data_IF_549161886809
#
_entry.id   IF_549161886809
#
_cell.length_a   1.000
_cell.length_b   1.000
_cell.length_c   1.000
_cell.angle_alpha   90.00
_cell.angle_beta   90.00
_cell.angle_gamma   90.00
#
_symmetry.space_group_name_H-M   'P 1'
#
loop_
_entity.id
_entity.type
_entity.pdbx_description
1 polymer ?
#
# COMPACT_ATOMS: atom_id res chain seq x y z
N UNK A 1 -19.87 6.14 -61.49
CA UNK A 1 -21.05 7.01 -60.65
C UNK A 1 -19.93 7.55 -59.61
N UNK A 2 -18.84 7.80 -59.50
CA UNK A 2 -18.27 9.34 -59.48
C UNK A 2 -18.90 10.21 -59.15
N UNK A 3 -18.54 11.20 -57.92
CA UNK A 3 -18.40 12.37 -58.15
C UNK A 3 -19.75 13.22 -57.00
N UNK A 4 -19.89 12.60 -55.92
CA UNK A 4 -20.87 13.42 -55.27
C UNK A 4 -20.60 13.24 -53.24
N UNK A 5 -19.60 13.61 -53.20
CA UNK A 5 -18.91 13.41 -51.55
C UNK A 5 -17.81 14.22 -51.27
N UNK A 6 -17.76 15.71 -52.04
CA UNK A 6 -16.58 16.57 -51.40
C UNK A 6 -16.98 17.87 -51.63
N UNK A 7 -18.30 18.46 -50.32
CA UNK A 7 -18.78 19.72 -50.46
C UNK A 7 -19.59 19.45 -49.02
N UNK A 8 -18.92 19.30 -48.14
CA UNK A 8 -19.62 19.55 -46.72
C UNK A 8 -18.60 19.53 -45.57
N UNK A 9 -17.59 20.33 -45.59
CA UNK A 9 -16.59 20.45 -44.99
C UNK A 9 -15.76 21.87 -45.23
N UNK A 10 -16.43 22.88 -45.02
CA UNK A 10 -16.24 24.21 -45.38
C UNK A 10 -17.31 25.24 -44.66
N UNK A 11 -18.13 25.24 -43.77
CA UNK A 11 -19.03 26.27 -43.13
C UNK A 11 -19.10 26.43 -41.29
N UNK A 12 -18.42 26.33 -41.04
CA UNK A 12 -18.38 26.29 -39.11
C UNK A 12 -16.70 26.39 -39.13
N UNK A 13 -16.43 28.25 -39.36
CA UNK A 13 -15.35 28.83 -38.91
C UNK A 13 -15.52 30.34 -39.34
N UNK A 14 -16.01 30.62 -38.65
CA UNK A 14 -16.04 32.60 -38.06
C UNK A 14 -17.31 32.39 -36.96
N UNK A 15 -16.60 33.05 -36.47
CA UNK A 15 -17.41 33.94 -35.01
C UNK A 15 -17.12 33.24 -33.08
N UNK A 16 -16.05 34.37 -32.75
CA UNK A 16 -16.09 34.66 -31.48
C UNK A 16 -15.14 35.27 -31.30
N UNK A 17 -14.40 36.93 -31.91
CA UNK A 17 -13.61 37.78 -31.14
C UNK A 17 -14.29 38.50 -30.80
N UNK A 18 -14.30 38.98 -29.51
CA UNK A 18 -14.40 40.28 -28.74
C UNK A 18 -14.94 40.39 -27.58
N UNK A 19 -15.05 40.41 -26.67
CA UNK A 19 -15.00 41.66 -25.67
C UNK A 19 -13.80 41.64 -24.50
N UNK A 20 -13.31 42.51 -24.91
CA UNK A 20 -12.07 42.88 -23.89
C UNK A 20 -13.32 44.11 -22.74
N UNK A 21 -13.18 44.10 -21.49
CA UNK A 21 -13.87 45.34 -20.56
C UNK A 21 -12.37 45.85 -19.42
N UNK A 22 -12.22 46.50 -19.75
CA UNK A 22 -10.99 47.11 -18.33
C UNK A 22 -12.05 47.89 -17.99
N UNK A 23 -12.05 47.36 -16.53
CA UNK A 23 -12.14 48.46 -15.52
C UNK A 23 -12.59 47.91 -14.14
N UNK A 24 -12.03 48.80 -12.85
CA UNK A 24 -11.25 49.34 -12.59
C UNK A 24 -10.82 49.18 -10.96
N UNK A 25 -9.51 50.02 -10.57
CA UNK A 25 -9.17 49.86 -9.39
C UNK A 25 -10.40 50.11 -8.16
N UNK A 26 -10.25 49.96 -6.81
CA UNK A 26 -10.98 50.18 -5.99
C UNK A 26 -10.23 49.58 -4.45
N UNK A 27 -9.38 49.81 -3.63
CA UNK A 27 -8.84 49.64 -2.81
C UNK A 27 -10.05 49.82 -1.45
N UNK A 28 -10.05 48.41 -0.83
CA UNK A 28 -10.05 48.25 1.02
C UNK A 28 -10.23 46.90 1.15
N UNK A 29 -9.35 46.55 2.43
CA UNK A 29 -8.93 45.67 3.40
C UNK A 29 -9.92 45.13 4.06
N UNK A 30 -9.86 43.37 3.50
CA UNK A 30 -10.29 42.70 4.41
C UNK A 30 -9.36 41.42 4.35
N UNK A 31 -8.74 40.93 5.63
CA UNK A 31 -8.17 39.67 5.54
C UNK A 31 -8.90 38.33 5.64
N UNK A 32 -9.55 37.67 5.07
CA UNK A 32 -10.10 36.44 5.39
C UNK A 32 -9.28 35.32 4.37
N UNK A 33 -8.63 34.53 5.46
CA UNK A 33 -8.03 33.78 4.83
C UNK A 33 -8.39 32.24 3.85
N UNK A 34 -8.12 32.54 2.78
CA UNK A 34 -7.90 31.77 1.81
C UNK A 34 -7.69 30.22 2.15
N UNK A 35 -7.69 29.86 3.04
CA UNK A 35 -7.58 28.03 2.68
C UNK A 35 -7.90 27.71 1.39
N UNK A 36 -6.19 27.42 0.83
CA UNK A 36 -5.88 27.14 -0.39
C UNK A 36 -6.42 25.29 -0.12
N UNK A 37 -7.31 24.76 -0.87
CA UNK A 37 -7.74 23.85 -0.98
C UNK A 37 -6.10 23.58 -2.27
N UNK A 38 -5.09 22.73 -1.95
CA UNK A 38 -4.24 21.99 -2.26
C UNK A 38 -4.54 20.65 -2.75
N UNK A 39 -5.35 21.02 -4.33
CA UNK A 39 -5.73 19.54 -5.45
C UNK A 39 -4.62 18.88 -5.36
N UNK A 40 -3.83 17.91 -4.26
CA UNK A 40 -2.75 17.14 -4.28
C UNK A 40 -3.43 16.01 -4.31
N UNK A 41 -2.43 15.42 -5.65
CA UNK A 41 -2.80 13.75 -6.22
C UNK A 41 -3.15 13.51 -4.91
N UNK A 42 -4.40 12.23 -4.49
CA UNK A 42 -4.48 11.65 -3.47
C UNK A 42 -3.10 10.38 -3.40
N UNK A 43 -2.83 9.98 -2.75
CA UNK A 43 -2.27 8.82 -2.22
C UNK A 43 -2.71 7.55 -2.07
N UNK A 44 -2.88 6.74 -3.07
CA UNK A 44 -3.58 4.71 -3.18
C UNK A 44 -2.11 4.64 -1.92
N UNK A 45 -2.90 3.66 -1.09
CA UNK A 45 -2.38 2.88 -0.21
C UNK A 45 -3.16 1.54 -0.18
N UNK A 46 -2.39 0.35 -0.64
CA UNK A 46 -2.80 -0.70 -0.56
C UNK A 46 -2.26 -1.58 0.97
N UNK A 47 -3.17 -2.44 1.26
CA UNK A 47 -2.70 -3.25 2.19
C UNK A 47 -3.36 -4.37 2.19
N UNK A 48 -2.98 -5.89 2.27
CA UNK A 48 -2.70 -6.68 1.87
C UNK A 48 -2.72 -7.68 3.34
N UNK A 49 -3.54 -8.82 3.34
CA UNK A 49 -3.41 -10.05 4.13
C UNK A 49 -3.45 -11.49 3.58
N UNK A 50 -2.40 -12.37 3.82
CA UNK A 50 -2.98 -13.57 3.42
C UNK A 50 -3.70 -14.38 3.99
N UNK A 51 -4.65 -14.71 4.95
CA UNK A 51 -5.75 -14.82 5.32
C UNK A 51 -6.35 -14.09 6.43
N UNK A 52 -7.75 -13.85 7.06
CA UNK A 52 -8.38 -13.72 8.14
C UNK A 52 -7.94 -14.58 9.14
N UNK A 53 -7.34 -13.76 10.20
CA UNK A 53 -7.10 -14.23 11.43
C UNK A 53 -6.93 -12.85 12.40
N UNK A 54 -7.76 -13.20 13.84
CA UNK A 54 -8.17 -12.07 14.37
C UNK A 54 -6.47 -11.22 14.87
N UNK A 55 -5.75 -11.65 14.60
CA UNK A 55 -4.35 -10.98 14.93
C UNK A 55 -4.10 -9.81 13.44
N UNK A 56 -4.17 -10.42 12.51
CA UNK A 56 -3.71 -10.00 11.07
C UNK A 56 -4.79 -8.88 10.76
N UNK A 57 -6.17 -8.85 11.17
CA UNK A 57 -7.49 -8.30 10.85
C UNK A 57 -7.35 -7.28 11.79
N UNK A 58 -7.03 -7.20 13.12
CA UNK A 58 -6.48 -5.98 14.14
C UNK A 58 -5.56 -4.98 13.32
N UNK A 59 -4.44 -5.86 12.87
CA UNK A 59 -3.06 -5.35 12.14
C UNK A 59 -3.56 -4.01 11.42
N UNK A 60 -4.63 -4.42 10.27
CA UNK A 60 -5.55 -4.18 9.04
C UNK A 60 -5.97 -2.82 9.52
N UNK A 61 -7.11 -2.91 10.40
CA UNK A 61 -8.02 -2.52 10.76
C UNK A 61 -7.29 -0.91 11.40
N UNK A 62 -6.23 -1.44 12.17
CA UNK A 62 -5.58 -0.20 12.66
C UNK A 62 -5.22 0.38 11.97
N UNK A 63 -4.25 -0.06 10.81
CA UNK A 63 -3.36 0.63 9.64
C UNK A 63 -4.51 1.41 9.15
N UNK A 64 -5.38 0.91 8.50
CA UNK A 64 -6.57 1.29 7.71
C UNK A 64 -7.47 2.19 8.11
N UNK A 65 -7.74 2.20 9.48
CA UNK A 65 -8.44 3.86 10.80
C UNK A 65 -7.28 4.96 10.77
N UNK A 66 -5.72 4.17 11.10
CA UNK A 66 -5.09 5.29 10.95
C UNK A 66 -4.82 6.61 9.47
N UNK A 67 -4.47 5.39 8.79
CA UNK A 67 -4.44 6.19 6.96
C UNK A 67 -5.27 7.13 6.50
N UNK A 68 -6.56 6.46 6.82
CA UNK A 68 -7.83 7.01 6.71
C UNK A 68 -8.47 8.36 7.38
N UNK A 69 -7.61 8.47 8.34
CA UNK A 69 -7.79 10.44 8.71
C UNK A 69 -7.49 11.17 8.04
N UNK A 70 -6.30 10.97 7.10
CA UNK A 70 -6.26 11.61 6.40
C UNK A 70 -6.52 11.67 4.85
N UNK A 71 -7.42 12.76 4.21
CA UNK A 71 -8.38 12.91 3.03
C UNK A 71 -7.28 12.43 2.16
N UNK A 72 -6.34 13.17 1.70
CA UNK A 72 -5.33 12.61 0.70
C UNK A 72 -5.10 11.28 0.55
N UNK A 73 -5.10 10.67 1.51
CA UNK A 73 -4.58 9.07 1.35
C UNK A 73 -6.16 8.33 0.86
N UNK A 74 -5.64 7.09 -0.21
CA UNK A 74 -6.92 6.61 -0.36
C UNK A 74 -6.71 5.04 -0.08
N UNK A 75 -7.29 4.59 0.76
CA UNK A 75 -6.77 2.87 1.66
C UNK A 75 -7.42 1.84 0.61
N UNK A 76 -7.00 0.89 -0.17
CA UNK A 76 -7.61 -0.33 -0.57
C UNK A 76 -6.86 -1.15 0.34
N UNK A 77 -8.18 -2.40 0.61
CA UNK A 77 -7.64 -3.17 0.97
C UNK A 77 -7.74 -4.46 0.50
N UNK A 78 -7.24 -5.79 0.30
CA UNK A 78 -7.92 -7.47 0.17
C UNK A 78 -7.28 -8.10 1.01
N UNK A 79 -7.77 -9.81 1.04
CA UNK A 79 -7.45 -10.58 1.66
C UNK A 79 -7.58 -12.08 1.00
N UNK A 80 -6.16 -12.30 0.52
CA UNK A 80 -5.80 -13.73 0.00
C UNK A 80 -7.00 -15.11 0.13
N UNK A 81 -7.47 -15.09 1.83
CA UNK A 81 -7.91 -16.14 2.27
C UNK A 81 -7.30 -17.63 2.01
N UNK A 82 -6.18 -17.55 2.34
CA UNK A 82 -4.78 -18.52 2.17
C UNK A 82 -4.38 -19.06 1.12
N UNK A 83 -5.10 -18.47 0.09
CA UNK A 83 -4.50 -18.92 -1.22
C UNK A 83 -3.41 -17.85 -2.16
N UNK A 84 -2.35 -19.04 -1.78
CA UNK A 84 -1.19 -18.04 -2.20
C UNK A 84 -1.20 -17.63 -3.81
N UNK A 85 -1.64 -18.26 -4.80
CA UNK A 85 -1.80 -17.14 -6.16
C UNK A 85 -3.16 -16.58 -6.32
N UNK A 86 -3.99 -16.71 -5.58
CA UNK A 86 -5.40 -15.30 -5.26
C UNK A 86 -4.36 -13.94 -4.74
N UNK A 87 -3.06 -14.53 -3.19
CA UNK A 87 -2.04 -13.37 -2.88
C UNK A 87 -1.04 -12.47 -3.89
N UNK A 88 -0.39 -13.64 -5.31
CA UNK A 88 0.20 -12.98 -6.08
C UNK A 88 -1.00 -12.09 -7.28
N UNK A 89 -1.35 -12.43 -7.05
CA UNK A 89 -2.48 -12.04 -8.48
C UNK A 89 -3.30 -10.59 -7.95
N UNK A 90 -3.49 -10.61 -6.43
CA UNK A 90 -3.98 -9.39 -5.81
C UNK A 90 -3.05 -7.98 -5.52
N UNK A 91 -2.01 -8.40 -5.70
CA UNK A 91 -0.44 -7.90 -5.43
C UNK A 91 0.15 -7.47 -6.84
N UNK A 92 -0.11 -8.51 -8.00
CA UNK A 92 -0.50 -7.79 -9.58
C UNK A 92 -0.88 -7.12 -9.60
N UNK A 93 -2.47 -6.93 -9.19
CA UNK A 93 -3.12 -5.70 -10.11
C UNK A 93 -3.13 -4.32 -9.01
N UNK A 94 -2.54 -4.28 -8.16
CA UNK A 94 -2.23 -3.04 -7.13
C UNK A 94 -0.76 -2.44 -8.36
N UNK A 95 -0.17 -3.23 -8.68
CA UNK A 95 0.87 -3.07 -9.45
C UNK A 95 0.40 -2.12 -10.40
N UNK A 96 -0.80 -3.01 -11.39
CA UNK A 96 -1.13 -2.83 -12.57
C UNK A 96 -2.00 -1.37 -12.73
N UNK A 97 -2.66 -1.30 -11.19
CA UNK A 97 -3.57 -0.03 -10.86
C UNK A 97 -2.73 1.25 -10.69
N UNK A 98 -1.50 0.90 -10.34
CA UNK A 98 -0.34 2.18 -9.87
C UNK A 98 -0.71 2.64 -8.85
N UNK A 99 -0.93 1.76 -7.43
CA UNK A 99 -1.04 2.16 -6.21
C UNK A 99 0.74 2.61 -6.07
N UNK A 100 0.72 3.59 -5.19
CA UNK A 100 1.66 4.60 -4.38
C UNK A 100 2.36 4.25 -3.53
N UNK A 101 2.16 3.00 -2.27
CA UNK A 101 2.04 2.27 -1.31
C UNK A 101 1.81 0.83 -1.41
N UNK A 102 2.32 -0.06 -1.10
CA UNK A 102 1.69 -1.55 -0.67
C UNK A 102 2.30 -2.15 0.60
N UNK A 103 1.23 -2.31 1.61
CA UNK A 103 1.30 -2.22 2.21
C UNK A 103 1.01 -4.27 3.39
N UNK A 104 1.95 -5.20 3.01
CA UNK A 104 1.89 -6.12 3.05
C UNK A 104 1.99 -6.68 4.45
N UNK A 105 0.90 -7.80 5.48
CA UNK A 105 1.11 -7.98 6.58
C UNK A 105 1.28 -9.29 6.25
N UNK A 106 2.26 -9.70 7.12
CA UNK A 106 2.99 -10.75 7.72
C UNK A 106 4.19 -11.35 6.48
N UNK A 107 5.16 -12.74 7.22
CA UNK A 107 5.89 -12.76 6.06
C UNK A 107 5.95 -13.06 4.53
N UNK A 108 5.14 -13.94 4.17
CA UNK A 108 4.38 -14.26 3.09
C UNK A 108 4.38 -13.56 2.48
N UNK A 109 3.36 -12.85 2.78
CA UNK A 109 2.59 -11.67 1.98
C UNK A 109 3.48 -10.53 1.55
N UNK A 110 4.66 -10.00 2.95
CA UNK A 110 5.60 -8.85 2.09
C UNK A 110 6.90 -9.69 1.28
N UNK A 111 6.87 -11.10 0.99
CA UNK A 111 8.24 -11.82 0.09
C UNK A 111 7.33 -11.71 -0.85
N UNK A 112 5.94 -11.94 -1.32
CA UNK A 112 5.26 -11.85 -2.49
C UNK A 112 5.27 -10.35 -3.34
N UNK A 113 4.99 -9.08 -2.37
CA UNK A 113 5.05 -7.91 -2.28
C UNK A 113 6.25 -8.08 -3.27
N UNK A 114 7.45 -8.16 -2.14
CA UNK A 114 8.97 -8.07 -3.33
C UNK A 114 9.35 -8.54 -4.44
N UNK A 115 8.46 -9.82 -4.75
CA UNK A 115 8.60 -10.47 -6.00
C UNK A 115 8.26 -9.83 -7.17
N UNK A 116 6.94 -9.48 -6.74
CA UNK A 116 5.98 -8.91 -7.66
C UNK A 116 6.70 -7.61 -8.26
N UNK A 117 6.92 -6.63 -7.25
CA UNK A 117 7.26 -5.87 -7.15
C UNK A 117 8.95 -5.20 -7.49
N UNK A 118 9.76 -6.63 -7.81
CA UNK A 118 11.23 -6.25 -7.83
C UNK A 118 11.83 -5.62 -9.47
N UNK A 119 12.76 -4.47 -8.84
CA UNK A 119 12.73 -3.41 -10.10
C UNK A 119 12.43 -1.82 -9.89
N UNK A 120 11.12 -2.51 -9.25
CA UNK A 120 10.34 -0.91 -9.21
C UNK A 120 10.71 -0.43 -7.98
N UNK A 121 10.47 0.96 -8.17
CA UNK A 121 10.74 2.13 -6.84
C UNK A 121 9.34 2.25 -5.82
N UNK A 122 8.49 1.09 -6.24
CA UNK A 122 7.30 1.59 -5.21
C UNK A 122 7.55 0.88 -3.90
N UNK A 123 7.29 1.99 -2.61
CA UNK A 123 7.44 1.88 -1.27
C UNK A 123 6.67 0.77 -0.72
N UNK A 124 7.36 -0.36 -0.43
CA UNK A 124 6.53 -1.60 -0.05
C UNK A 124 7.14 -1.04 2.18
N UNK A 125 5.68 -1.15 2.86
CA UNK A 125 6.06 -0.82 4.37
C UNK A 125 5.37 -1.91 4.63
N UNK A 126 6.11 -2.84 5.17
CA UNK A 126 5.31 -4.62 5.71
C UNK A 126 5.28 -4.64 7.07
N UNK A 127 4.26 -4.84 8.20
CA UNK A 127 3.73 -5.40 9.14
C UNK A 127 3.85 -6.64 9.49
N UNK A 128 4.19 -6.89 10.79
CA UNK A 128 4.05 -7.86 11.32
C UNK A 128 4.85 -9.13 10.68
N UNK A 129 6.37 -8.97 10.52
CA UNK A 129 7.29 -9.53 9.56
C UNK A 129 7.99 -9.82 10.77
N UNK A 130 8.62 -11.63 11.28
CA UNK A 130 8.81 -12.06 12.31
C UNK A 130 10.51 -11.67 12.21
N UNK A 131 11.21 -11.97 11.00
CA UNK A 131 12.62 -11.89 10.87
C UNK A 131 12.57 -11.05 9.12
N UNK A 132 12.68 -10.16 9.31
CA UNK A 132 13.00 -9.67 7.85
C UNK A 132 14.21 -9.86 7.19
N UNK A 133 15.05 -9.71 7.71
CA UNK A 133 16.59 -10.67 7.05
C UNK A 133 16.54 -11.84 7.04
N UNK A 134 16.10 -12.92 7.47
CA UNK A 134 15.77 -14.25 7.02
C UNK A 134 14.59 -14.06 6.02
N UNK A 135 13.50 -13.24 6.24
CA UNK A 135 12.92 -13.10 4.69
C UNK A 135 13.10 -12.86 3.37
N UNK A 136 14.53 -11.93 3.36
CA UNK A 136 15.25 -11.79 2.54
C UNK A 136 14.28 -9.88 2.48
N UNK A 137 13.90 -8.91 3.46
CA UNK A 137 13.57 -7.99 2.95
C UNK A 137 14.05 -7.16 3.51
N UNK A 138 16.12 -7.14 3.56
CA UNK A 138 16.71 -5.98 4.21
C UNK A 138 18.03 -6.25 3.38
N UNK A 139 18.55 -5.60 2.96
CA UNK A 139 20.01 -5.47 1.84
C UNK A 139 19.97 -4.12 1.25
N UNK A 140 21.04 -3.98 0.33
CA UNK A 140 21.38 -3.13 -0.56
C UNK A 140 19.68 -3.36 -1.68
N UNK A 141 19.24 -4.29 -2.12
CA UNK A 141 18.74 -4.84 -2.89
C UNK A 141 16.92 -4.33 -2.38
N UNK A 142 17.08 -3.35 -1.54
CA UNK A 142 15.52 -3.63 -0.74
C UNK A 142 15.65 -2.24 -0.54
N UNK A 143 15.90 -1.32 -0.87
CA UNK A 143 16.15 -0.01 -0.55
C UNK A 143 14.60 0.79 -0.54
N UNK A 144 13.72 0.40 -1.30
CA UNK A 144 12.47 0.48 -1.04
C UNK A 144 11.42 0.06 -0.19
N UNK A 145 12.00 -0.88 0.07
CA UNK A 145 11.36 -1.70 1.51
C UNK A 145 11.59 -1.25 3.18
N UNK A 146 10.87 -1.25 3.49
CA UNK A 146 11.35 -1.25 5.10
C UNK A 146 9.63 -1.67 6.42
N UNK A 147 9.12 -1.25 7.24
CA UNK A 147 8.46 -1.96 8.29
C UNK A 147 8.49 -2.17 9.43
N UNK A 148 7.99 -2.85 10.11
CA UNK A 148 7.63 -2.96 11.45
C UNK A 148 7.23 -4.59 11.48
N UNK A 149 8.73 -5.28 12.61
CA UNK A 149 8.70 -6.81 13.04
C UNK A 149 8.25 -7.03 14.16
N UNK A 150 7.37 -7.94 14.22
CA UNK A 150 6.93 -8.46 15.58
C UNK A 150 7.90 -9.47 15.84
N UNK A 151 9.12 -9.63 15.89
CA UNK A 151 9.84 -10.52 16.24
C UNK A 151 9.85 -10.89 18.24
N UNK A 152 9.80 -12.06 18.14
CA UNK A 152 9.90 -12.56 20.06
C UNK A 152 10.83 -13.57 19.64
N UNK A 153 12.09 -13.09 20.38
CA UNK A 153 13.67 -13.61 20.76
C UNK A 153 13.11 -15.11 20.82
N UNK A 154 13.63 -16.36 20.70
CA UNK A 154 13.48 -17.89 21.45
C UNK A 154 14.24 -17.58 22.47
N UNK A 155 15.38 -17.24 22.65
CA UNK A 155 15.35 -17.17 24.46
C UNK A 155 14.45 -16.83 25.16
N UNK A 156 13.77 -15.94 24.80
CA UNK A 156 12.82 -15.02 25.68
C UNK A 156 11.88 -16.30 25.88
N UNK A 157 11.25 -16.76 24.99
CA UNK A 157 10.45 -17.94 25.04
C UNK A 157 10.94 -18.77 25.83
N UNK A 158 11.85 -19.69 25.56
CA UNK A 158 12.50 -20.80 26.57
C UNK A 158 12.70 -20.44 27.87
N UNK A 159 12.74 -18.70 28.87
CA UNK A 159 13.03 -18.37 29.62
C UNK A 159 11.39 -18.09 30.39
N UNK A 160 10.69 -17.77 29.52
CA UNK A 160 9.54 -17.63 29.98
C UNK A 160 8.89 -19.27 30.21
N UNK A 161 9.38 -20.09 29.54
CA UNK A 161 8.94 -21.60 29.54
C UNK A 161 9.82 -22.31 31.14
N UNK A 162 10.85 -21.74 31.40
CA UNK A 162 11.33 -22.28 32.45
C UNK A 162 10.99 -21.65 33.48
N UNK A 163 10.84 -20.23 33.63
CA UNK A 163 10.01 -19.46 34.69
C UNK A 163 8.78 -19.95 35.40
N UNK A 164 7.93 -20.88 34.33
CA UNK A 164 6.83 -21.58 34.63
C UNK A 164 6.68 -22.42 34.66
N UNK A 165 7.51 -23.45 34.79
CA UNK A 165 7.94 -25.45 34.49
C UNK A 165 9.14 -25.51 34.13
N UNK A 166 10.09 -25.04 35.48
CA UNK A 166 11.11 -24.93 35.82
C UNK A 166 11.98 -26.66 35.86
N UNK A 167 10.78 -27.90 36.27
CA UNK A 167 11.57 -28.80 36.35
C UNK A 167 10.99 -29.61 34.70
N UNK A 168 10.63 -29.13 33.94
CA UNK A 168 10.85 -29.39 31.89
C UNK A 168 11.53 -30.16 31.56
N UNK A 169 11.51 -31.27 31.08
CA UNK A 169 12.55 -32.49 30.56
C UNK A 169 12.58 -32.56 29.19
N UNK A 170 11.05 -32.05 28.41
CA UNK A 170 10.85 -32.11 27.05
C UNK A 170 10.16 -31.03 26.27
N UNK A 171 10.60 -30.42 25.34
CA UNK A 171 9.89 -29.48 24.76
C UNK A 171 9.24 -29.93 23.73
N UNK A 172 8.26 -29.74 23.09
CA UNK A 172 7.53 -29.83 21.59
C UNK A 172 7.31 -28.70 20.85
N UNK A 173 7.63 -28.29 19.50
CA UNK A 173 7.84 -27.55 19.10
C UNK A 173 6.60 -27.93 17.63
N UNK A 174 5.71 -26.68 17.28
CA UNK A 174 4.71 -27.01 16.02
C UNK A 174 5.42 -26.02 15.28
N UNK A 175 5.57 -26.57 14.07
CA UNK A 175 5.75 -25.22 13.04
C UNK A 175 5.20 -25.65 11.38
N UNK A 176 5.49 -24.86 10.45
CA UNK A 176 4.90 -25.22 9.21
C UNK A 176 6.18 -24.73 8.52
N UNK A 177 6.69 -26.35 7.80
CA UNK A 177 8.33 -25.81 6.92
C UNK A 177 8.04 -25.02 6.02
N UNK A 178 6.88 -24.56 5.20
CA UNK A 178 6.62 -23.70 4.29
C UNK A 178 6.85 -22.18 4.46
N UNK A 179 6.72 -22.39 5.97
CA UNK A 179 6.57 -21.01 6.46
C UNK A 179 8.07 -20.35 6.96
N UNK A 180 8.63 -19.41 6.50
CA UNK A 180 10.03 -19.08 6.65
C UNK A 180 10.36 -18.31 8.10
N UNK A 181 9.13 -17.88 8.77
CA UNK A 181 9.41 -17.56 10.18
C UNK A 181 9.40 -18.93 10.98
N UNK A 182 9.46 -19.72 10.72
CA UNK A 182 9.35 -20.81 11.55
C UNK A 182 10.25 -21.85 11.26
N UNK A 183 11.47 -21.64 10.86
CA UNK A 183 12.00 -22.67 10.72
C UNK A 183 13.54 -21.93 11.31
#
# INVERSE_FOLDING_TARGET
MRKMKRFVSAVIMAAMVGTLCLTGCGSDKSAEGSTGSKSGKQVTVAVVQPMSHTSLDQIRDTITSELGKDENIKVVTDNANGDTTALSSIIENYKSDGVDIVVPIATSTAQTAKSVYDGEDTPIVFAAVSDPEAAGLTGEDCANITGVSNNIPADEIVKLIANFQPDYKKIGFLYTSSETNSV
#
